data_IF_782573044157
#
_entry.id   IF_782573044157
#
_cell.length_a   1.000
_cell.length_b   1.000
_cell.length_c   1.000
_cell.angle_alpha   90.00
_cell.angle_beta   90.00
_cell.angle_gamma   90.00
#
_symmetry.space_group_name_H-M   'P 1'
#
loop_
_entity.id
_entity.type
_entity.pdbx_description
1 polymer ?
#
# COMPACT_ATOMS: atom_id res chain seq x y z
N UNK A 1 19.75 4.75 -9.07
CA UNK A 1 20.17 3.60 -8.28
C UNK A 1 19.20 3.06 -7.39
N UNK A 2 18.39 3.75 -6.05
CA UNK A 2 17.59 3.65 -5.45
C UNK A 2 16.18 3.38 -6.18
N UNK A 3 15.71 4.19 -7.16
CA UNK A 3 14.60 4.23 -7.69
C UNK A 3 14.37 2.68 -8.44
N UNK A 4 15.80 2.03 -8.74
CA UNK A 4 15.60 0.49 -9.62
C UNK A 4 14.68 -0.51 -8.72
N UNK A 5 14.78 0.09 -7.71
CA UNK A 5 14.21 -1.21 -6.22
C UNK A 5 12.94 -0.73 -5.78
N UNK A 6 12.42 1.09 -6.39
CA UNK A 6 11.11 1.10 -5.66
C UNK A 6 10.18 0.94 -6.83
N UNK A 7 10.77 0.93 -8.34
CA UNK A 7 9.93 1.34 -9.58
C UNK A 7 8.85 -0.16 -9.83
N UNK A 8 9.19 -1.17 -9.39
CA UNK A 8 8.75 -2.86 -8.88
C UNK A 8 7.90 -2.82 -7.93
N UNK A 9 8.25 -1.97 -6.45
CA UNK A 9 6.85 -1.82 -5.58
C UNK A 9 6.61 -0.57 -5.59
N UNK A 10 6.26 0.25 -6.80
CA UNK A 10 5.01 1.21 -6.90
C UNK A 10 4.46 0.34 -8.09
N UNK A 11 4.52 -0.31 -9.08
CA UNK A 11 4.11 -0.90 -10.23
C UNK A 11 3.36 -1.83 -9.80
N UNK A 12 3.87 -2.87 -8.80
CA UNK A 12 3.00 -4.14 -7.51
C UNK A 12 2.12 -3.36 -7.01
N UNK A 13 2.06 -1.87 -6.06
CA UNK A 13 1.23 -1.09 -5.39
C UNK A 13 -0.12 -0.67 -5.83
N UNK A 14 0.04 -0.41 -7.51
CA UNK A 14 -0.84 -0.07 -8.51
C UNK A 14 -1.62 -1.15 -9.15
N UNK A 15 -1.54 -2.09 -9.28
CA UNK A 15 -2.13 -3.01 -9.91
C UNK A 15 -2.76 -3.68 -8.61
N UNK A 16 -2.49 -3.80 -7.30
CA UNK A 16 -3.01 -4.72 -6.61
C UNK A 16 -4.27 -3.69 -6.34
N UNK A 17 -4.03 -2.31 -5.93
CA UNK A 17 -4.72 -1.33 -5.55
C UNK A 17 -6.18 -0.95 -6.42
N UNK A 18 -5.64 -0.90 -7.94
CA UNK A 18 -6.70 -0.91 -8.80
C UNK A 18 -7.42 -1.74 -9.18
N UNK A 19 -7.27 -2.95 -8.47
CA UNK A 19 -7.70 -4.45 -8.97
C UNK A 19 -8.99 -4.32 -7.27
N UNK A 20 -8.11 -3.97 -6.10
CA UNK A 20 -9.07 -4.02 -5.21
C UNK A 20 -10.35 -2.88 -5.17
N UNK A 21 -9.61 -1.93 -6.07
CA UNK A 21 -11.00 -0.90 -6.07
C UNK A 21 -11.50 -1.67 -7.28
N UNK A 22 -11.55 -2.05 -8.43
CA UNK A 22 -12.64 -2.77 -9.15
C UNK A 22 -13.16 -3.78 -8.44
N UNK A 23 -12.84 -4.45 -8.07
CA UNK A 23 -13.34 -5.35 -6.90
C UNK A 23 -14.51 -5.15 -5.83
N UNK A 24 -14.92 -3.19 -6.07
CA UNK A 24 -15.60 -2.96 -4.61
C UNK A 24 -14.72 -2.72 -3.37
N UNK A 25 -13.41 -3.07 -3.00
CA UNK A 25 -12.70 -3.02 -1.73
C UNK A 25 -12.14 -1.70 -1.77
N UNK A 26 -12.44 -0.21 -1.88
CA UNK A 26 -11.85 0.52 -2.07
C UNK A 26 -11.65 1.49 -0.88
N UNK A 27 -12.15 1.13 0.39
CA UNK A 27 -12.05 2.15 1.41
C UNK A 27 -10.48 1.42 2.05
N UNK A 28 -10.49 -0.06 2.07
CA UNK A 28 -8.96 -0.60 3.05
C UNK A 28 -7.78 -0.26 2.22
N UNK A 29 -7.06 0.16 1.02
CA UNK A 29 -5.92 0.31 0.24
C UNK A 29 -5.70 2.02 0.90
N UNK A 30 -7.10 2.50 0.59
CA UNK A 30 -7.34 4.51 1.53
C UNK A 30 -6.64 4.04 2.86
N UNK A 31 -7.54 3.77 3.25
CA UNK A 31 -6.91 3.83 5.52
C UNK A 31 -5.15 2.98 5.35
N UNK A 32 -5.25 1.98 4.72
CA UNK A 32 -3.68 1.76 5.49
C UNK A 32 -2.51 2.66 4.00
N UNK A 33 -3.31 3.22 2.74
CA UNK A 33 -2.36 4.22 2.19
C UNK A 33 -1.91 5.71 3.40
N UNK A 34 -3.03 5.99 3.78
CA UNK A 34 -2.73 6.94 5.07
C UNK A 34 -1.90 6.97 6.52
N UNK A 35 -2.87 5.53 6.87
CA UNK A 35 -1.66 4.76 7.83
C UNK A 35 0.00 4.55 7.51
N UNK A 36 0.15 4.24 6.37
CA UNK A 36 1.20 3.64 6.16
C UNK A 36 2.49 5.34 5.77
N UNK A 37 1.84 6.11 5.33
CA UNK A 37 2.38 7.17 4.82
C UNK A 37 2.32 8.30 6.18
N UNK A 38 1.68 7.79 7.12
CA UNK A 38 1.77 9.03 8.91
C UNK A 38 2.73 8.19 9.19
N UNK A 39 2.62 7.16 9.29
CA UNK A 39 3.35 6.00 10.46
C UNK A 39 4.41 5.68 10.17
N UNK A 40 4.85 5.06 9.06
CA UNK A 40 6.06 4.67 8.16
C UNK A 40 6.77 5.29 7.43
N UNK A 41 6.39 5.95 6.78
CA UNK A 41 7.37 7.25 5.97
C UNK A 41 7.86 7.95 6.68
N UNK A 42 6.62 8.59 7.52
CA UNK A 42 7.34 9.85 8.79
C UNK A 42 8.05 9.34 9.63
N UNK A 43 7.80 8.42 9.85
CA UNK A 43 8.90 7.86 11.57
C UNK A 43 10.10 7.62 10.48
N UNK A 44 10.11 6.28 10.04
CA UNK A 44 11.06 6.09 9.31
C UNK A 44 12.41 7.32 8.44
N UNK A 45 11.83 8.35 7.70
CA UNK A 45 12.40 9.49 7.31
C UNK A 45 12.51 10.16 8.42
N UNK A 46 12.04 10.63 9.50
CA UNK A 46 12.38 11.52 10.64
C UNK A 46 13.75 10.48 11.15
N UNK A 47 13.77 9.12 11.59
CA UNK A 47 14.37 8.93 12.30
C UNK A 47 16.10 8.49 11.55
N UNK A 48 15.67 7.91 10.10
CA UNK A 48 16.79 7.94 9.12
C UNK A 48 17.53 9.31 8.69
N UNK A 49 16.42 10.40 8.38
CA UNK A 49 17.07 11.68 7.76
C UNK A 49 17.66 12.10 9.00
N UNK A 50 17.20 12.26 10.13
CA UNK A 50 17.48 13.21 11.26
C UNK A 50 18.46 12.69 11.85
N UNK A 51 17.85 11.20 13.01
CA UNK A 51 18.45 10.75 13.78
C UNK A 51 20.05 10.43 13.56
N UNK A 52 20.13 9.70 12.16
CA UNK A 52 20.88 8.90 11.29
C UNK A 52 21.99 9.88 10.42
N UNK A 53 21.08 10.95 10.51
CA UNK A 53 22.01 11.98 9.60
C UNK A 53 22.50 11.55 7.99
N UNK A 54 20.99 10.82 7.66
CA UNK A 54 21.31 10.56 6.69
C UNK A 54 20.50 11.42 5.35
N UNK A 55 19.89 12.35 6.09
CA UNK A 55 19.13 13.15 5.23
C UNK A 55 18.27 13.02 4.20
N UNK A 56 18.37 13.03 2.72
CA UNK A 56 17.14 13.05 1.65
C UNK A 56 17.30 11.52 1.27
N UNK A 57 19.03 11.00 1.42
CA UNK A 57 19.03 9.52 1.47
C UNK A 57 17.99 8.16 2.36
N UNK A 58 18.13 9.07 3.44
CA UNK A 58 17.17 8.37 4.47
C UNK A 58 15.29 8.43 4.17
N UNK A 59 15.03 9.48 3.56
CA UNK A 59 13.64 9.74 2.88
C UNK A 59 13.62 8.91 1.89
N UNK A 60 14.72 8.84 0.55
CA UNK A 60 13.76 8.12 -0.37
C UNK A 60 14.08 6.43 0.11
N UNK A 61 15.30 6.18 1.02
CA UNK A 61 15.02 4.76 1.95
C UNK A 61 13.70 4.54 2.66
N UNK A 62 13.29 5.35 3.44
CA UNK A 62 11.47 5.44 4.09
C UNK A 62 10.66 5.25 2.78
N UNK A 63 10.61 5.48 2.07
CA UNK A 63 9.62 5.51 0.94
C UNK A 63 10.03 4.52 0.34
N UNK A 64 11.24 4.03 -0.44
CA UNK A 64 11.16 2.76 -0.84
C UNK A 64 10.55 2.04 0.32
N UNK A 65 11.15 1.25 1.54
CA UNK A 65 10.23 0.56 2.66
C UNK A 65 8.69 0.64 2.62
N UNK A 66 8.24 2.10 2.44
CA UNK A 66 6.73 2.52 2.73
C UNK A 66 5.68 1.55 1.21
N UNK A 67 6.56 1.64 0.31
CA UNK A 67 5.63 1.53 -1.17
C UNK A 67 6.01 -0.36 -0.75
N UNK A 68 7.05 -1.09 -0.72
CA UNK A 68 7.26 -2.47 -0.48
C UNK A 68 6.44 -2.62 0.98
N UNK A 69 5.88 -2.14 1.96
CA UNK A 69 5.08 -2.33 2.65
C UNK A 69 3.64 -2.67 2.50
N UNK A 70 3.59 -1.51 1.96
CA UNK A 70 2.31 -1.40 1.38
C UNK A 70 2.08 -2.75 0.18
N UNK A 71 2.71 -2.51 -0.69
CA UNK A 71 2.49 -3.96 -1.79
C UNK A 71 2.41 -4.77 -1.48
N UNK A 72 3.16 -5.40 -0.04
CA UNK A 72 2.95 -6.67 0.70
C UNK A 72 1.15 -6.68 1.44
N UNK A 73 1.58 -5.84 2.32
CA UNK A 73 0.03 -5.98 3.07
C UNK A 73 -1.29 -5.38 2.14
N UNK A 74 -1.12 -4.86 1.04
CA UNK A 74 -2.44 -5.06 -0.38
C UNK A 74 -2.24 -6.73 -0.94
N UNK A 75 -1.23 -6.98 -1.12
CA UNK A 75 -1.02 -8.74 -1.82
C UNK A 75 -1.73 -9.49 -0.71
N UNK A 76 -1.59 -9.39 0.77
CA UNK A 76 -1.94 -10.26 1.66
C UNK A 76 -3.40 -9.86 1.49
N UNK A 77 -4.21 -8.82 1.64
CA UNK A 77 -5.99 -8.44 1.29
C UNK A 77 -5.86 -8.54 0.27
N UNK A 78 -5.62 -8.96 -0.55
CA UNK A 78 -6.29 -9.65 -1.95
C UNK A 78 -6.19 -11.49 -1.58
N UNK A 79 -5.07 -12.21 -1.10
CA UNK A 79 -4.90 -13.27 -0.60
C UNK A 79 -5.96 -13.88 0.40
N UNK A 80 -6.24 -12.52 1.18
CA UNK A 80 -7.66 -13.14 2.25
C UNK A 80 -9.03 -13.29 1.53
N UNK A 81 -8.88 -12.81 0.19
CA UNK A 81 -10.40 -13.52 -0.39
C UNK A 81 -11.78 -12.45 -0.10
N UNK A 82 -11.14 -11.34 1.25
CA UNK A 82 -12.42 -10.17 1.96
C UNK A 82 -13.28 -10.07 0.98
N UNK A 83 -12.32 -9.37 0.06
CA UNK A 83 -12.66 -8.84 -1.03
C UNK A 83 -14.11 -9.27 -1.49
N UNK A 84 -14.11 -10.91 -1.42
CA UNK A 84 -15.13 -11.48 -2.57
C UNK A 84 -16.36 -11.01 -1.57
N UNK A 85 -16.50 -11.10 -0.67
CA UNK A 85 -17.37 -10.92 0.64
C UNK A 85 -18.41 -9.02 0.23
N UNK A 86 -17.51 -8.45 -0.36
CA UNK A 86 -18.67 -7.85 -0.38
C UNK A 86 -18.99 -7.13 -2.55
N UNK A 87 -19.88 -8.84 -2.29
CA UNK A 87 -20.20 -8.74 -3.80
C UNK A 87 -21.33 -7.83 -4.45
N UNK A 88 -21.12 -6.95 -5.32
CA UNK A 88 -22.07 -5.64 -6.14
C UNK A 88 -23.49 -6.48 -6.52
N UNK A 89 -23.30 -7.91 -6.35
CA UNK A 89 -24.92 -8.23 -7.40
C UNK A 89 -25.35 -8.44 -5.88
N UNK A 90 -26.52 -7.62 -5.80
CA UNK A 90 -27.84 -7.53 -5.26
C UNK A 90 -28.64 -9.18 -5.26
N UNK A 91 -28.51 -9.95 -4.49
CA UNK A 91 -29.23 -11.56 -4.45
C UNK A 91 -30.51 -11.17 -4.65
N UNK A 92 -30.71 -11.84 -6.20
CA UNK A 92 -31.72 -11.40 -6.91
C UNK A 92 -32.80 -12.11 -6.60
N UNK A 93 -34.31 -11.28 -5.79
CA UNK A 93 -34.99 -12.36 -5.01
C UNK A 93 -35.88 -12.90 -5.92
N UNK A 94 -35.59 -14.23 -6.52
CA UNK A 94 -35.98 -15.06 -7.02
C UNK A 94 -37.52 -15.19 -6.17
N UNK A 95 -38.76 -14.85 -6.02
CA UNK A 95 -39.75 -15.27 -5.56
C UNK A 95 -41.21 -14.03 -6.04
#
# INVERSE_FOLDING_TARGET
LLTIVLEPGRSFNLVIISSLRAAGDVKFPVYMGILSMWGVSVAISYFLGIEAGLGLIGVWISFIVDEWLRGLLMLWRWRSKVWMRKSLIPSIETA
#
